data_IF_495794557010
#
_entry.id   IF_495794557010
#
_cell.length_a   1.000
_cell.length_b   1.000
_cell.length_c   1.000
_cell.angle_alpha   90.00
_cell.angle_beta   90.00
_cell.angle_gamma   90.00
#
_symmetry.space_group_name_H-M   'P 1'
#
loop_
_entity.id
_entity.type
_entity.pdbx_description
1 polymer ?
#
# COMPACT_ATOMS: atom_id res chain seq x y z
N UNK A 1 -15.09 16.40 -9.74
CA UNK A 1 -13.98 16.65 -9.21
C UNK A 1 -13.20 15.31 -8.69
N UNK A 2 -13.15 14.05 -8.23
CA UNK A 2 -12.48 13.47 -8.82
C UNK A 2 -11.86 12.60 -9.97
N UNK A 3 -12.03 13.05 -10.98
CA UNK A 3 -11.60 12.64 -12.82
C UNK A 3 -10.58 13.68 -12.75
N UNK A 4 -10.44 15.12 -12.29
CA UNK A 4 -9.58 16.10 -12.59
C UNK A 4 -8.75 15.88 -11.74
N UNK A 5 -9.04 15.29 -10.43
CA UNK A 5 -7.41 15.58 -9.32
C UNK A 5 -6.88 13.90 -10.22
N UNK A 6 -7.16 12.81 -10.41
CA UNK A 6 -6.64 11.83 -11.02
C UNK A 6 -5.98 12.17 -12.40
N UNK A 7 -6.57 13.19 -13.22
CA UNK A 7 -6.11 13.39 -14.27
C UNK A 7 -4.63 14.48 -13.91
N UNK A 8 -5.04 15.17 -12.75
CA UNK A 8 -4.13 16.35 -12.35
C UNK A 8 -2.38 15.90 -11.80
N UNK A 9 -3.06 14.75 -10.71
CA UNK A 9 -1.74 13.67 -10.84
C UNK A 9 -0.86 13.12 -11.56
N UNK A 10 -1.76 12.49 -12.42
CA UNK A 10 -1.24 12.18 -14.04
C UNK A 10 -0.16 13.15 -14.74
N UNK A 11 -1.27 13.83 -15.04
CA UNK A 11 -0.29 15.23 -15.71
C UNK A 11 1.18 15.79 -14.81
N UNK A 12 0.17 16.29 -13.93
CA UNK A 12 2.01 16.63 -12.85
C UNK A 12 3.11 15.41 -12.69
N UNK A 13 3.00 14.13 -12.70
CA UNK A 13 4.24 13.27 -12.74
C UNK A 13 4.67 13.28 -13.43
N UNK A 14 3.90 13.18 -15.19
CA UNK A 14 4.36 12.77 -16.31
C UNK A 14 5.32 14.52 -16.72
N UNK A 15 5.07 15.63 -16.09
CA UNK A 15 5.81 16.51 -16.17
C UNK A 15 7.22 16.67 -15.36
N UNK A 16 7.23 16.09 -14.17
CA UNK A 16 8.57 15.80 -13.36
C UNK A 16 8.79 14.98 -14.11
N UNK A 17 8.67 13.47 -14.77
CA UNK A 17 9.28 13.06 -15.49
C UNK A 17 10.07 13.16 -16.43
N UNK A 18 9.03 14.23 -17.39
CA UNK A 18 9.72 14.65 -18.65
C UNK A 18 11.30 15.77 -18.15
N UNK A 19 11.31 16.63 -16.78
CA UNK A 19 11.94 17.43 -16.78
C UNK A 19 12.88 16.38 -16.31
N UNK A 20 12.57 15.61 -15.40
CA UNK A 20 13.97 14.53 -14.74
C UNK A 20 14.91 13.69 -16.08
N UNK A 21 13.61 12.99 -17.04
CA UNK A 21 14.55 12.71 -17.93
C UNK A 21 15.24 13.67 -19.45
N UNK A 22 14.67 14.57 -19.32
CA UNK A 22 15.16 15.37 -20.28
C UNK A 22 14.49 15.55 -21.68
N UNK A 23 13.54 14.96 -21.92
CA UNK A 23 12.19 14.93 -22.67
C UNK A 23 10.97 15.35 -22.97
N UNK A 24 10.58 15.58 -24.19
CA UNK A 24 8.71 16.03 -24.53
C UNK A 24 8.13 15.31 -24.12
N UNK A 25 6.72 15.73 -23.80
CA UNK A 25 5.81 15.18 -23.52
C UNK A 25 5.37 13.81 -24.35
N UNK A 26 5.36 14.08 -25.88
CA UNK A 26 5.45 12.90 -26.55
C UNK A 26 6.41 11.53 -26.94
N UNK A 27 7.61 12.08 -26.72
CA UNK A 27 8.39 10.81 -26.20
C UNK A 27 8.39 10.58 -25.01
N UNK A 28 7.93 10.86 -23.79
CA UNK A 28 7.62 10.31 -22.75
C UNK A 28 6.21 9.42 -22.85
N UNK A 29 5.34 9.86 -23.71
CA UNK A 29 4.21 8.72 -23.98
C UNK A 29 4.99 7.39 -24.80
N UNK A 30 5.81 7.62 -25.71
CA UNK A 30 6.61 6.66 -26.35
C UNK A 30 7.59 5.63 -25.63
N UNK A 31 7.80 6.47 -25.21
CA UNK A 31 9.32 5.66 -24.27
C UNK A 31 9.46 5.47 -22.72
N UNK A 32 8.30 6.10 -21.97
CA UNK A 32 8.32 5.99 -20.75
C UNK A 32 6.89 5.92 -20.40
N UNK A 33 6.17 5.36 -20.97
CA UNK A 33 4.42 5.54 -20.38
C UNK A 33 4.45 4.28 -19.44
N UNK A 34 5.41 3.18 -19.07
CA UNK A 34 5.34 2.32 -18.34
C UNK A 34 6.00 2.85 -16.87
N UNK A 35 6.96 3.75 -17.14
CA UNK A 35 7.25 4.11 -15.93
C UNK A 35 6.45 5.29 -15.37
N UNK A 36 6.02 5.80 -15.99
CA UNK A 36 5.40 7.00 -15.33
C UNK A 36 3.34 5.88 -14.83
N UNK A 37 2.85 4.98 -15.58
CA UNK A 37 2.29 3.99 -14.84
C UNK A 37 2.33 3.53 -13.46
N UNK A 38 3.76 3.17 -13.26
CA UNK A 38 4.12 2.75 -12.17
C UNK A 38 4.54 3.53 -10.85
N UNK A 39 5.39 5.23 -12.05
CA UNK A 39 5.21 5.78 -10.09
C UNK A 39 3.82 6.28 -10.10
N UNK A 40 3.02 6.40 -10.54
CA UNK A 40 1.45 6.69 -10.49
C UNK A 40 0.90 5.91 -9.44
N UNK A 41 1.09 4.13 -9.62
CA UNK A 41 0.33 3.24 -9.06
C UNK A 41 1.29 3.59 -8.04
N UNK A 42 2.66 3.91 -7.03
CA UNK A 42 3.14 3.92 -6.21
C UNK A 42 2.93 4.77 -5.40
N UNK A 43 2.41 6.16 -5.83
CA UNK A 43 1.20 6.80 -5.34
C UNK A 43 -0.14 6.71 -5.06
N UNK A 44 -0.37 5.28 -5.09
CA UNK A 44 -1.99 4.83 -5.08
C UNK A 44 -2.97 4.90 -5.87
N UNK A 45 -2.50 5.50 -7.02
CA UNK A 45 -3.39 6.05 -8.18
C UNK A 45 -3.87 5.00 -9.08
N UNK A 46 -4.99 4.23 -8.99
CA UNK A 46 -5.00 3.35 -9.71
C UNK A 46 -5.28 3.25 -11.18
N UNK A 47 -5.14 2.95 -11.80
CA UNK A 47 -4.92 2.66 -13.35
C UNK A 47 -5.39 1.23 -13.71
N UNK A 48 -6.82 1.19 -14.63
CA UNK A 48 -7.57 0.02 -14.56
C UNK A 48 -6.36 -0.88 -16.10
N UNK A 49 -6.69 -2.03 -15.34
CA UNK A 49 -5.90 -3.33 -16.67
C UNK A 49 -4.24 -2.74 -16.01
N UNK A 50 -3.57 -2.32 -14.97
CA UNK A 50 -1.92 -1.90 -14.98
C UNK A 50 -2.05 -2.30 -13.30
N UNK A 51 -1.25 -3.47 -13.23
CA UNK A 51 -0.36 -3.94 -11.81
C UNK A 51 0.76 -3.09 -11.25
N UNK A 52 1.60 -2.93 -10.08
CA UNK A 52 2.47 -3.17 -9.76
C UNK A 52 3.42 -3.94 -10.44
N UNK A 53 4.56 -3.52 -11.26
CA UNK A 53 5.67 -4.18 -11.86
C UNK A 53 7.14 -3.33 -11.82
N UNK A 54 7.04 -3.21 -10.35
CA UNK A 54 8.42 -2.10 -10.21
C UNK A 54 8.99 -3.09 -9.43
N UNK A 55 10.33 -3.09 -10.65
CA UNK A 55 11.82 -3.79 -10.46
C UNK A 55 12.33 -3.80 -9.01
N UNK A 56 12.22 -2.41 -8.53
CA UNK A 56 12.68 -1.77 -7.51
C UNK A 56 12.20 -2.20 -5.87
N UNK A 57 11.09 -2.42 -6.30
CA UNK A 57 9.98 -2.87 -5.09
C UNK A 57 10.42 -4.74 -4.52
N UNK A 58 10.98 -4.55 -3.52
CA UNK A 58 11.59 -5.83 -2.71
C UNK A 58 10.69 -6.76 -2.71
N UNK A 59 9.54 -6.23 -2.00
CA UNK A 59 8.31 -6.80 -1.47
C UNK A 59 8.00 -8.33 -2.42
N UNK A 60 7.68 -8.15 -3.81
CA UNK A 60 7.55 -9.00 -4.62
C UNK A 60 8.01 -10.04 -4.78
N UNK A 61 9.57 -10.21 -4.68
CA UNK A 61 10.42 -11.31 -4.87
C UNK A 61 10.29 -12.01 -3.01
N UNK A 62 9.77 -11.62 -1.78
CA UNK A 62 9.84 -11.93 -0.71
C UNK A 62 8.65 -13.61 -0.57
N UNK A 63 9.05 -14.21 -0.01
CA UNK A 63 7.78 -15.00 0.73
C UNK A 63 7.02 -14.14 1.66
N UNK A 64 5.18 -14.94 1.64
CA UNK A 64 4.87 -14.25 2.78
C UNK A 64 3.98 -14.91 3.42
N UNK A 65 3.83 -14.27 4.76
CA UNK A 65 3.18 -15.44 6.05
C UNK A 65 2.30 -14.69 6.74
N UNK A 66 1.48 -14.83 7.40
CA UNK A 66 0.76 -14.42 8.44
C UNK A 66 -0.03 -15.28 10.01
N UNK A 67 -0.08 -14.41 10.41
CA UNK A 67 -0.92 -15.27 11.70
C UNK A 67 -2.43 -16.00 11.35
N UNK A 68 -2.98 -15.24 10.55
CA UNK A 68 -4.21 -15.60 10.36
C UNK A 68 -4.86 -15.24 8.90
N UNK A 69 -5.68 -15.72 8.47
CA UNK A 69 -6.42 -14.73 7.00
C UNK A 69 -7.96 -15.71 6.99
N UNK A 70 -8.45 -14.86 5.82
CA UNK A 70 -10.05 -14.96 5.82
C UNK A 70 -9.92 -15.74 4.67
N UNK A 71 -10.73 -16.65 4.19
CA UNK A 71 -11.03 -17.53 2.53
C UNK A 71 -11.31 -16.54 2.03
N UNK A 72 -10.15 -16.55 0.90
CA UNK A 72 -10.20 -14.99 -0.65
C UNK A 72 -9.63 -14.13 -0.08
N UNK A 73 -8.82 -13.93 1.11
CA UNK A 73 -8.11 -12.70 1.80
C UNK A 73 -6.56 -13.58 1.95
N UNK A 74 -6.15 -14.36 1.26
CA UNK A 74 -4.92 -14.86 1.34
C UNK A 74 -3.92 -14.36 1.55
N UNK A 75 -2.54 -14.19 2.46
CA UNK A 75 -1.32 -13.29 2.77
C UNK A 75 -0.73 -12.75 1.46
N UNK A 76 -0.77 -13.34 0.42
CA UNK A 76 0.30 -13.72 -1.06
C UNK A 76 -0.71 -12.12 -1.75
N UNK A 77 -1.87 -12.04 -1.54
CA UNK A 77 -2.49 -10.29 -1.98
C UNK A 77 -1.86 -9.40 -1.66
N UNK A 78 -0.80 -9.16 -0.44
CA UNK A 78 -0.58 -7.72 -0.55
C UNK A 78 0.68 -7.47 -1.27
N UNK A 79 1.32 -8.49 -2.41
CA UNK A 79 2.25 -8.62 -3.25
C UNK A 79 1.82 -8.82 -4.80
N UNK A 80 -0.01 -8.78 -4.47
CA UNK A 80 -0.57 -9.31 -6.20
C UNK A 80 0.16 -8.05 -6.91
N UNK A 81 -0.06 -6.15 -6.64
CA UNK A 81 0.39 -5.49 -7.49
C UNK A 81 -1.06 -4.45 -7.52
N UNK A 82 -2.02 -4.84 -6.95
CA UNK A 82 -3.10 -4.18 -6.74
C UNK A 82 -3.69 -3.24 -5.75
N UNK A 83 -3.91 -2.23 -5.37
CA UNK A 83 -4.18 -1.50 -3.70
C UNK A 83 -5.76 -1.66 -3.89
N UNK A 84 -6.58 -2.19 -4.81
CA UNK A 84 -8.45 -2.04 -4.28
C UNK A 84 -9.32 -3.35 -5.15
N UNK A 85 -10.04 -3.41 -4.70
CA UNK A 85 -10.71 -4.25 -5.09
C UNK A 85 -11.40 -3.98 -6.35
N UNK A 86 -11.61 -4.70 -7.58
CA UNK A 86 -11.78 -4.69 -9.05
C UNK A 86 -13.38 -5.59 -9.02
N UNK A 87 -14.25 -4.86 -9.91
CA UNK A 87 -14.96 -5.17 -10.12
C UNK A 87 -15.39 -6.55 -10.44
N UNK A 88 -16.10 -7.37 -9.36
CA UNK A 88 -16.32 -8.86 -9.69
C UNK A 88 -15.40 -10.13 -9.28
N UNK A 89 -14.38 -9.34 -8.44
CA UNK A 89 -12.59 -9.44 -7.88
C UNK A 89 -12.57 -8.69 -6.64
N UNK A 90 -12.74 -9.52 -5.36
CA UNK A 90 -12.98 -8.42 -3.99
C UNK A 90 -11.98 -9.21 -2.93
N UNK A 91 -10.88 -9.86 -3.59
CA UNK A 91 -9.48 -10.89 -3.29
C UNK A 91 -8.48 -10.03 -3.30
N UNK A 92 -8.19 -8.62 -3.21
CA UNK A 92 -6.74 -8.34 -3.55
C UNK A 92 -6.65 -7.66 -2.61
N UNK A 93 -6.49 -8.36 -1.09
CA UNK A 93 -5.73 -8.11 0.36
C UNK A 93 -5.72 -9.13 0.88
N UNK A 94 -5.11 -8.98 1.48
CA UNK A 94 -4.85 -10.06 3.05
C UNK A 94 -5.90 -9.40 3.93
N UNK A 95 -6.85 -10.29 4.59
CA UNK A 95 -7.81 -10.21 5.83
C UNK A 95 -7.65 -11.03 6.38
N UNK A 96 -7.73 -10.35 7.77
CA UNK A 96 -7.78 -10.89 9.42
C UNK A 96 -8.91 -11.11 10.03
N UNK A 97 -9.57 -11.71 10.90
CA UNK A 97 -10.40 -11.38 11.92
C UNK A 97 -9.53 -10.49 13.04
N UNK A 98 -10.41 -9.39 13.23
CA UNK A 98 -9.74 -8.75 14.12
C UNK A 98 -9.86 -9.64 16.21
N UNK A 99 -8.84 -9.87 16.68
CA UNK A 99 -8.71 -10.29 18.15
C UNK A 99 -7.92 -9.31 19.17
N UNK A 100 -7.82 -9.90 20.39
CA UNK A 100 -6.76 -9.17 21.26
C UNK A 100 -5.52 -9.46 21.13
N UNK A 101 -4.48 -8.49 20.88
CA UNK A 101 -3.10 -8.70 20.72
C UNK A 101 -2.80 -8.56 19.06
N UNK A 102 -4.16 -8.34 18.11
CA UNK A 102 -3.55 -8.16 16.56
C UNK A 102 -3.20 -9.58 15.92
N UNK A 103 -3.37 -8.83 14.51
CA UNK A 103 -3.07 -9.67 13.59
C UNK A 103 -1.27 -9.25 13.04
N UNK A 104 -0.53 -10.39 12.39
CA UNK A 104 0.60 -10.57 11.96
C UNK A 104 0.38 -10.77 10.40
N UNK A 105 1.07 -9.62 9.40
CA UNK A 105 1.71 -10.25 8.01
C UNK A 105 3.52 -10.54 7.83
N UNK A 106 4.10 -10.94 7.90
CA UNK A 106 5.55 -11.06 7.33
C UNK A 106 5.87 -11.19 6.11
N UNK A 107 7.14 -10.88 5.56
CA UNK A 107 7.48 -10.69 4.63
C UNK A 107 8.91 -11.17 4.99
N UNK A 108 9.30 -12.13 4.29
CA UNK A 108 10.82 -12.99 4.16
C UNK A 108 11.61 -13.08 2.88
N UNK A 109 12.73 -12.88 2.98
CA UNK A 109 13.66 -12.91 1.76
C UNK A 109 14.50 -14.41 2.09
N UNK A 110 15.18 -14.67 1.24
CA UNK A 110 16.13 -16.12 1.17
C UNK A 110 17.45 -15.62 1.63
N UNK A 111 17.88 -14.13 1.51
CA UNK A 111 18.81 -13.26 2.40
C UNK A 111 19.18 -12.20 2.50
N UNK A 112 19.30 -11.45 3.52
CA UNK A 112 19.34 -10.35 3.65
C UNK A 112 19.17 -8.86 2.47
N UNK A 113 17.96 -8.35 2.84
CA UNK A 113 17.79 -7.11 1.62
C UNK A 113 17.97 -5.83 2.40
N UNK A 114 19.00 -4.90 1.90
CA UNK A 114 18.74 -3.67 2.23
C UNK A 114 17.33 -2.94 1.89
N UNK A 115 16.54 -2.81 3.54
CA UNK A 115 15.44 -1.43 3.04
C UNK A 115 15.60 0.07 3.68
N UNK A 116 15.39 0.80 3.43
CA UNK A 116 14.77 2.37 3.72
C UNK A 116 13.68 2.84 3.75
N UNK A 117 13.10 2.16 2.65
CA UNK A 117 11.22 2.71 2.82
C UNK A 117 10.55 1.80 2.84
N UNK A 118 9.36 1.28 3.58
CA UNK A 118 8.35 0.56 3.06
C UNK A 118 6.79 1.43 3.61
N UNK A 119 5.97 1.12 2.43
CA UNK A 119 5.15 1.70 1.87
C UNK A 119 3.71 0.70 2.20
N UNK A 120 3.00 1.02 2.68
CA UNK A 120 1.40 0.41 3.10
C UNK A 120 0.47 0.72 2.84
N UNK A 121 -0.10 -0.16 1.88
CA UNK A 121 -1.83 0.72 1.48
C UNK A 121 -2.93 -0.04 2.29
N UNK A 122 -3.72 0.72 3.08
CA UNK A 122 -4.83 0.03 4.00
C UNK A 122 -6.15 -0.07 3.51
N UNK A 123 -7.08 -1.09 4.10
CA UNK A 123 -8.13 -0.93 3.47
C UNK A 123 -9.03 0.63 3.35
N UNK A 124 -9.79 1.34 3.15
CA UNK A 124 -10.36 3.06 3.25
C UNK A 124 -11.85 2.55 3.00
N UNK A 125 -12.41 1.28 2.92
CA UNK A 125 -13.63 1.48 2.48
C UNK A 125 -14.01 1.98 1.21
N UNK A 126 -13.17 1.85 0.13
CA UNK A 126 -13.62 1.38 -1.55
C UNK A 126 -15.12 1.56 -2.28
N UNK A 127 -15.53 0.67 -1.75
CA UNK A 127 -17.20 -0.51 -1.78
C UNK A 127 -18.06 0.64 -1.51
N UNK A 128 -17.74 1.73 -0.48
CA UNK A 128 -18.68 3.09 -0.31
C UNK A 128 -18.07 4.68 -1.36
N UNK A 129 -19.07 5.24 -1.41
CA UNK A 129 -18.50 7.04 -1.79
C UNK A 129 -17.80 7.61 -0.90
N UNK A 130 -16.90 7.94 -1.24
CA UNK A 130 -15.78 8.88 -0.26
C UNK A 130 -15.82 9.95 -0.81
N UNK A 131 -16.30 10.69 -1.55
CA UNK A 131 -16.15 11.85 -2.57
C UNK A 131 -17.10 12.48 -2.28
N UNK A 132 -17.52 13.74 -1.85
CA UNK A 132 -18.26 15.05 -1.76
C UNK A 132 -19.22 14.84 -3.16
N UNK A 133 -20.67 14.68 -3.58
CA UNK A 133 -21.57 14.81 -4.03
C UNK A 133 -22.19 16.24 -3.88
N UNK A 134 -23.10 16.23 -5.12
CA UNK A 134 -23.96 17.54 -5.44
C UNK A 134 -25.40 16.89 -4.76
N UNK A 135 -25.26 15.64 -4.25
CA UNK A 135 -26.99 15.05 -3.72
C UNK A 135 -26.66 15.24 -2.35
N UNK A 136 -27.86 15.77 -1.65
CA UNK A 136 -27.69 15.64 -0.31
C UNK A 136 -27.82 14.17 0.30
N UNK A 137 -28.56 13.14 -0.07
CA UNK A 137 -28.68 11.75 0.11
C UNK A 137 -27.50 11.20 0.26
N UNK A 138 -26.79 11.56 -0.63
CA UNK A 138 -24.99 10.79 -0.58
C UNK A 138 -24.31 11.23 0.26
N UNK A 139 -24.69 12.86 0.43
CA UNK A 139 -23.71 13.59 1.18
C UNK A 139 -24.05 12.85 2.51
N UNK A 140 -24.99 12.69 3.39
CA UNK A 140 -25.64 12.43 4.78
C UNK A 140 -24.89 11.14 5.26
N UNK A 141 -24.75 10.12 4.08
CA UNK A 141 -24.26 8.82 4.42
C UNK A 141 -22.41 8.49 4.12
N UNK A 142 -22.23 9.58 3.62
CA UNK A 142 -20.57 9.44 3.93
C UNK A 142 -20.06 9.90 5.39
N UNK A 143 -18.96 9.01 5.96
CA UNK A 143 -18.71 8.85 7.08
C UNK A 143 -17.58 9.99 6.98
N UNK A 144 -17.58 11.22 7.67
CA UNK A 144 -16.59 12.48 8.24
C UNK A 144 -15.54 12.13 9.10
N UNK A 145 -14.63 11.19 9.14
CA UNK A 145 -13.83 10.65 9.49
C UNK A 145 -12.71 9.52 9.24
N UNK A 146 -12.37 9.00 10.28
CA UNK A 146 -11.08 8.00 9.54
C UNK A 146 -12.48 6.75 9.16
N UNK A 147 -12.29 5.94 7.70
CA UNK A 147 -13.08 5.14 7.34
C UNK A 147 -12.54 3.94 8.37
N UNK A 148 -13.79 2.96 8.72
CA UNK A 148 -14.26 1.84 9.58
C UNK A 148 -12.95 0.92 9.59
N UNK A 149 -12.68 0.24 8.32
CA UNK A 149 -11.90 -0.65 7.80
C UNK A 149 -10.88 -0.65 7.71
N UNK A 150 -10.04 1.10 8.07
CA UNK A 150 -8.63 1.24 8.00
C UNK A 150 -8.24 0.79 9.48
N UNK A 151 -6.64 0.09 8.94
CA UNK A 151 -5.84 -0.63 10.45
C UNK A 151 -5.80 1.12 11.36
N UNK A 152 -5.82 1.17 12.64
CA UNK A 152 -6.17 2.16 13.49
C UNK A 152 -4.51 2.42 13.90
N UNK A 153 -3.89 1.36 14.73
CA UNK A 153 -3.07 1.33 15.76
C UNK A 153 -1.88 0.08 15.06
N UNK A 154 -0.95 0.12 14.72
CA UNK A 154 -0.14 -1.53 14.07
C UNK A 154 1.43 -0.58 14.34
N UNK A 155 2.34 -1.66 14.47
CA UNK A 155 3.85 -1.94 14.43
C UNK A 155 4.21 -2.45 13.31
N UNK A 156 5.74 -2.03 12.98
CA UNK A 156 6.51 -2.77 12.28
C UNK A 156 7.74 -2.96 12.82
N UNK A 157 7.94 -4.83 12.52
CA UNK A 157 9.40 -4.88 13.14
C UNK A 157 10.00 -5.74 12.10
N UNK A 158 11.17 -5.64 12.01
CA UNK A 158 12.47 -6.73 11.08
C UNK A 158 13.02 -7.15 12.21
N UNK A 159 13.48 -8.58 11.41
CA UNK A 159 14.59 -9.68 11.81
C UNK A 159 16.11 -8.82 11.22
N UNK A 160 17.18 -8.89 12.33
CA UNK A 160 18.14 -8.91 11.64
C UNK A 160 19.47 -9.66 11.36
N UNK A 161 20.33 -9.43 10.61
CA UNK A 161 21.33 -10.78 10.44
C UNK A 161 21.36 -11.72 11.57
N UNK A 162 21.59 -10.90 12.47
CA UNK A 162 21.75 -12.21 14.33
C UNK A 162 20.49 -12.94 14.56
N UNK A 163 19.06 -12.79 13.70
CA UNK A 163 18.22 -13.47 14.19
C UNK A 163 17.14 -12.51 15.09
N UNK A 164 17.74 -11.67 15.61
CA UNK A 164 16.80 -10.86 16.58
C UNK A 164 15.93 -9.89 16.03
N UNK A 165 14.97 -9.55 16.52
CA UNK A 165 13.89 -9.18 16.03
C UNK A 165 13.75 -7.87 16.92
N UNK A 166 13.43 -6.21 15.81
CA UNK A 166 14.03 -5.39 16.21
C UNK A 166 12.73 -4.40 15.94
N UNK A 167 12.13 -3.06 16.60
CA UNK A 167 11.18 -2.33 16.79
C UNK A 167 11.58 -1.44 15.72
N UNK A 168 10.99 -0.99 14.55
CA UNK A 168 10.97 -0.22 13.10
C UNK A 168 10.03 1.05 13.39
N UNK A 169 8.40 0.86 13.62
CA UNK A 169 7.77 1.54 13.73
C UNK A 169 6.62 1.17 14.73
N UNK A 170 6.23 2.28 15.00
CA UNK A 170 5.02 1.87 16.35
C UNK A 170 4.19 3.16 15.45
N UNK A 171 2.80 2.97 15.65
CA UNK A 171 1.58 4.18 15.28
C UNK A 171 0.28 3.79 15.80
N UNK A 172 0.18 4.93 16.66
CA UNK A 172 -1.52 4.83 17.04
C UNK A 172 -2.19 6.03 15.91
N UNK A 173 -3.28 5.28 16.17
CA UNK A 173 -4.20 6.29 15.65
C UNK A 173 -4.26 6.83 14.06
N UNK A 174 -4.17 5.85 13.20
CA UNK A 174 -3.98 6.12 11.96
C UNK A 174 -5.18 6.42 10.69
N UNK A 175 -5.07 6.93 10.35
CA UNK A 175 -6.35 7.22 8.97
C UNK A 175 -5.89 7.77 8.00
N UNK A 176 -4.49 7.60 7.39
CA UNK A 176 -4.31 7.36 6.03
C UNK A 176 -4.11 6.13 5.54
N UNK A 177 -4.73 6.06 4.13
CA UNK A 177 -4.69 4.75 3.33
C UNK A 177 -3.23 4.34 2.68
N UNK A 178 -2.53 5.41 2.31
CA UNK A 178 -1.19 5.24 2.37
C UNK A 178 -0.31 5.65 3.29
N UNK A 179 0.52 4.88 3.70
CA UNK A 179 1.47 5.13 4.85
C UNK A 179 3.03 4.98 4.10
N UNK A 180 3.38 5.79 4.23
CA UNK A 180 5.12 5.58 3.57
C UNK A 180 5.91 5.57 5.09
N UNK A 181 7.00 5.20 5.42
CA UNK A 181 7.77 5.03 6.32
C UNK A 181 9.28 4.88 6.04
N UNK A 182 10.09 5.99 6.23
CA UNK A 182 11.49 6.50 5.52
C UNK A 182 11.87 6.23 7.01
N UNK A 183 13.35 5.38 7.07
CA UNK A 183 14.16 5.43 7.94
C UNK A 183 15.86 5.42 7.53
N UNK A 184 16.39 5.41 8.22
CA UNK A 184 17.89 5.05 7.82
C UNK A 184 18.53 3.53 7.54
N UNK A 185 19.07 2.94 6.35
CA UNK A 185 19.19 1.83 5.55
C UNK A 185 19.71 0.69 6.65
N UNK A 186 18.58 0.39 6.70
CA UNK A 186 19.18 -1.33 7.34
C UNK A 186 19.15 -2.41 6.87
N UNK A 187 19.55 -3.50 7.15
CA UNK A 187 19.63 -4.89 6.34
C UNK A 187 18.82 -5.77 7.19
N UNK A 188 18.02 -6.62 6.66
CA UNK A 188 16.75 -7.11 7.38
C UNK A 188 16.48 -8.84 6.84
N UNK A 189 16.15 -9.41 7.27
CA UNK A 189 15.71 -11.02 6.60
C UNK A 189 14.40 -11.28 6.87
N UNK A 190 13.63 -10.85 7.65
CA UNK A 190 12.15 -10.43 7.56
C UNK A 190 11.86 -8.93 8.03
N UNK A 191 10.75 -8.77 7.33
CA UNK A 191 9.37 -7.60 8.14
C UNK A 191 8.24 -8.02 8.20
N UNK A 192 7.78 -7.64 9.22
CA UNK A 192 6.82 -8.07 9.83
C UNK A 192 6.01 -6.77 10.34
N UNK A 193 4.43 -6.36 9.26
CA UNK A 193 3.36 -5.90 10.12
C UNK A 193 2.42 -6.41 11.16
N UNK A 194 2.29 -5.72 11.94
CA UNK A 194 1.44 -6.17 13.61
C UNK A 194 0.19 -4.81 13.22
N UNK A 195 -1.09 -5.16 12.61
CA UNK A 195 -1.86 -4.33 13.46
C UNK A 195 -2.33 -4.63 14.13
N UNK A 196 -2.71 -3.90 14.94
CA UNK A 196 -3.22 -3.96 16.54
C UNK A 196 -4.86 -3.88 16.66
N UNK A 197 -5.48 -2.97 15.68
CA UNK A 197 -6.50 -2.27 15.89
C UNK A 197 -7.40 -1.73 14.37
N UNK A 198 -8.52 -1.69 14.18
CA UNK A 198 -8.93 -0.71 13.05
C UNK A 198 -9.94 0.48 13.60
N UNK A 199 -10.62 1.37 13.18
CA UNK A 199 -11.21 1.83 13.71
C UNK A 199 -12.39 1.50 13.99
N UNK A 200 -13.29 0.47 13.54
CA UNK A 200 -14.88 -0.01 13.73
C UNK A 200 -15.06 -1.14 13.20
N UNK A 201 -14.01 -2.30 12.87
CA UNK A 201 -14.35 -3.44 11.62
C UNK A 201 -14.20 -4.44 12.57
N UNK A 202 -14.19 -5.45 12.69
CA UNK A 202 -13.73 -6.87 12.74
C UNK A 202 -12.35 -7.71 12.29
N UNK A 203 -12.57 -7.06 11.36
CA UNK A 203 -11.24 -7.43 10.23
C UNK A 203 -10.25 -6.47 9.91
N UNK A 204 -9.34 -6.62 9.81
CA UNK A 204 -7.82 -6.25 9.37
C UNK A 204 -8.10 -6.62 8.35
N UNK A 205 -7.35 -5.39 7.53
CA UNK A 205 -7.28 -5.59 5.98
C UNK A 205 -5.99 -4.38 5.39
N UNK A 206 -5.36 -5.48 4.51
CA UNK A 206 -4.16 -4.13 3.93
C UNK A 206 -3.92 -5.03 2.93
N UNK A 207 -4.06 -3.95 1.73
CA UNK A 207 -4.09 -4.22 -0.06
C UNK A 207 -2.81 -4.19 -0.63
N UNK A 208 -1.70 -3.83 0.03
CA UNK A 208 -0.25 -3.57 -0.21
C UNK A 208 0.94 -3.20 0.65
N UNK A 209 1.75 -3.91 0.46
CA UNK A 209 3.27 -3.63 1.46
C UNK A 209 4.17 -3.68 0.06
N UNK A 210 5.01 -2.59 0.32
CA UNK A 210 6.23 -2.27 -0.94
C UNK A 210 7.57 -2.05 0.40
N UNK A 211 8.31 -2.96 -0.62
CA UNK A 211 9.58 -2.18 0.30
C UNK A 211 10.98 -1.68 -0.74
N UNK A 212 11.78 -1.21 -0.01
CA UNK A 212 12.43 0.05 -1.08
C UNK A 212 13.63 0.11 -0.40
N UNK A 213 14.49 0.10 -1.60
CA UNK A 213 16.09 0.48 -1.08
C UNK A 213 16.50 1.93 -1.68
N UNK A 214 16.58 2.38 -1.49
CA UNK A 214 16.94 4.04 -2.37
C UNK A 214 18.59 3.93 -2.67
N UNK A 215 18.43 3.73 -3.63
CA UNK A 215 19.52 4.13 -4.74
C UNK A 215 20.33 6.28 -4.46
N UNK A 216 21.13 6.07 -3.58
CA UNK A 216 21.43 7.54 -3.55
C UNK A 216 22.22 8.03 -4.73
#
# INVERSE_FOLDING_TARGET
MATCACTGQAIGTAAALCNEKDVLPAQLRKNHIRELQQRLLRDDQSIRKVTNKDPDDLARIASVSASDHLEGAEPLHIIDGKVRDVPTQWDHRWGAKAIDGGQWIELAWDGPVLLDEVQITFDSGFHRQLTLSASDGASRNIIRGPQPEMVKDYQISYVDDSGARQGLVDIEGNYLRLRRHRFAAIQVRSLRLHALTTHATEQIRVFEIRCYSRKE
#
